data_IF_728025274798
#
_entry.id   IF_728025274798
#
_cell.length_a   1.000
_cell.length_b   1.000
_cell.length_c   1.000
_cell.angle_alpha   90.00
_cell.angle_beta   90.00
_cell.angle_gamma   90.00
#
_symmetry.space_group_name_H-M   'P 1'
#
loop_
_entity.id
_entity.type
_entity.pdbx_description
1 polymer ?
#
# COMPACT_ATOMS: atom_id res chain seq x y z
N UNK A 1 9.93 -2.37 4.24
CA UNK A 1 8.44 -1.93 3.57
C UNK A 1 8.93 -1.56 2.40
N UNK A 2 7.89 -1.28 1.21
CA UNK A 2 8.70 -1.14 0.07
C UNK A 2 8.40 0.37 -0.53
N UNK A 3 9.52 0.46 -0.88
CA UNK A 3 10.58 1.81 -1.30
C UNK A 3 10.84 1.56 -2.95
N UNK A 4 10.03 2.65 -3.29
CA UNK A 4 10.31 3.25 -4.64
C UNK A 4 10.89 4.35 -5.23
N UNK A 5 11.12 5.09 -4.40
CA UNK A 5 11.87 6.16 -4.24
C UNK A 5 13.56 6.08 -4.63
N UNK A 6 13.98 7.07 -5.73
CA UNK A 6 15.13 6.64 -6.46
C UNK A 6 15.70 5.48 -7.26
N UNK A 7 14.45 5.02 -7.62
CA UNK A 7 14.90 3.61 -8.41
C UNK A 7 14.98 4.01 -9.94
N UNK A 8 16.50 3.68 -10.53
CA UNK A 8 16.58 4.06 -11.70
C UNK A 8 15.52 3.62 -12.95
N UNK A 9 15.79 4.48 -14.27
CA UNK A 9 14.05 3.54 -14.90
C UNK A 9 15.02 2.74 -15.89
N UNK A 10 14.48 1.63 -15.79
CA UNK A 10 14.36 0.60 -17.10
C UNK A 10 13.58 0.50 -18.25
N UNK A 11 14.32 0.67 -18.95
CA UNK A 11 13.43 0.49 -20.45
C UNK A 11 13.09 -0.87 -20.47
N UNK A 12 12.03 -0.97 -20.78
CA UNK A 12 11.21 -2.23 -21.02
C UNK A 12 10.20 -2.17 -22.12
N UNK A 13 9.90 -3.56 -23.23
CA UNK A 13 9.34 -3.77 -24.25
C UNK A 13 8.19 -3.95 -23.70
N UNK A 14 7.27 -3.12 -24.25
CA UNK A 14 5.49 -3.75 -23.64
C UNK A 14 4.77 -3.61 -25.09
N UNK A 15 3.96 -4.39 -25.04
CA UNK A 15 2.32 -4.13 -26.15
C UNK A 15 1.61 -3.83 -25.62
N UNK A 16 0.75 -3.01 -26.42
CA UNK A 16 -0.22 -2.25 -25.80
C UNK A 16 -1.43 -2.10 -27.04
N UNK A 17 -2.61 -1.82 -27.19
CA UNK A 17 -3.09 -1.72 -27.98
C UNK A 17 -2.88 -0.75 -28.98
N UNK A 18 -3.04 -0.63 -29.89
CA UNK A 18 -2.26 -0.02 -31.02
C UNK A 18 -2.96 1.36 -31.61
N UNK A 19 -4.61 1.50 -31.01
CA UNK A 19 -5.18 2.55 -31.76
C UNK A 19 -5.21 3.14 -29.99
N UNK A 20 -5.24 2.79 -29.09
CA UNK A 20 -5.07 3.50 -27.94
C UNK A 20 -3.57 4.18 -27.62
N UNK A 21 -2.25 3.63 -28.53
CA UNK A 21 -1.11 4.71 -28.38
C UNK A 21 -1.39 5.39 -29.53
N UNK A 22 -1.88 5.17 -30.59
CA UNK A 22 -1.97 6.34 -31.54
C UNK A 22 -3.13 7.60 -30.96
N UNK A 23 -4.26 7.25 -30.47
CA UNK A 23 -4.99 8.50 -29.93
C UNK A 23 -4.26 8.94 -28.30
N UNK A 24 -3.26 8.38 -27.77
CA UNK A 24 -2.35 8.68 -26.69
C UNK A 24 -1.06 9.67 -27.19
N UNK A 25 -1.05 9.30 -28.45
CA UNK A 25 0.04 10.38 -28.72
C UNK A 25 -0.51 11.63 -29.62
N UNK A 26 -2.13 11.58 -30.57
CA UNK A 26 -2.28 13.03 -30.95
C UNK A 26 -2.45 14.12 -29.51
N UNK A 27 -3.37 13.10 -28.70
CA UNK A 27 -3.55 14.11 -27.04
C UNK A 27 -2.36 14.53 -26.43
N UNK A 28 -1.03 14.13 -27.33
CA UNK A 28 0.38 14.49 -26.41
C UNK A 28 0.76 14.02 -25.03
N UNK A 29 -0.30 12.87 -24.67
CA UNK A 29 0.41 12.11 -23.60
C UNK A 29 1.89 11.61 -23.25
N UNK A 30 2.24 11.60 -22.26
CA UNK A 30 3.74 11.04 -21.92
C UNK A 30 3.50 9.97 -21.39
N UNK A 31 3.14 8.75 -22.37
CA UNK A 31 3.15 7.33 -22.35
C UNK A 31 4.01 6.87 -21.55
N UNK A 32 5.50 7.15 -21.29
CA UNK A 32 6.15 6.98 -20.57
C UNK A 32 5.91 6.95 -19.19
N UNK A 33 5.21 8.58 -18.72
CA UNK A 33 5.22 8.81 -16.84
C UNK A 33 3.86 8.15 -16.60
N UNK A 34 2.84 8.10 -17.67
CA UNK A 34 1.21 7.28 -17.80
C UNK A 34 1.91 6.10 -16.81
N UNK A 35 2.17 5.10 -17.96
CA UNK A 35 2.03 3.81 -17.62
C UNK A 35 2.95 3.57 -16.24
N UNK A 36 3.93 4.27 -16.11
CA UNK A 36 4.97 4.88 -15.31
C UNK A 36 3.76 4.47 -13.15
N UNK A 37 3.37 5.66 -13.64
CA UNK A 37 2.27 6.06 -12.28
C UNK A 37 1.07 4.67 -11.93
N UNK A 38 0.72 4.53 -13.50
CA UNK A 38 -0.51 3.61 -13.11
C UNK A 38 0.09 1.73 -12.63
N UNK A 39 1.78 1.34 -13.35
CA UNK A 39 2.16 0.59 -12.74
C UNK A 39 2.40 0.96 -11.16
N UNK A 40 2.94 1.82 -10.98
CA UNK A 40 2.87 2.02 -9.05
C UNK A 40 2.22 1.33 -8.81
N UNK A 41 0.84 2.39 -9.19
CA UNK A 41 -0.42 2.41 -8.31
C UNK A 41 -0.56 0.69 -7.87
N UNK A 42 -1.03 -0.16 -9.05
CA UNK A 42 -1.45 -1.34 -9.20
C UNK A 42 -0.62 -2.29 -8.41
N UNK A 43 0.97 -1.90 -8.75
CA UNK A 43 1.83 -2.96 -8.24
C UNK A 43 1.70 -2.57 -5.91
N UNK A 44 1.96 -1.36 -5.69
CA UNK A 44 1.51 -1.02 -4.60
C UNK A 44 0.19 -1.57 -4.28
N UNK A 45 -1.12 -1.59 -4.97
CA UNK A 45 -2.44 -2.16 -4.43
C UNK A 45 -1.77 -3.79 -3.97
N UNK A 46 -1.43 -4.46 -5.20
CA UNK A 46 -1.24 -5.94 -5.16
C UNK A 46 -0.54 -6.24 -4.46
N UNK A 47 0.67 -5.59 -3.60
CA UNK A 47 1.33 -5.87 -2.61
C UNK A 47 0.76 -5.49 -1.17
N UNK A 48 -0.24 -4.92 -1.06
CA UNK A 48 -0.57 -4.42 0.68
C UNK A 48 -1.76 -5.42 0.42
N UNK A 49 -2.55 -6.31 -0.44
CA UNK A 49 -3.48 -6.88 -0.50
C UNK A 49 -2.63 -8.21 -0.24
N UNK A 50 -1.85 -8.46 -0.80
CA UNK A 50 -0.63 -9.70 -0.76
C UNK A 50 -0.09 -9.64 0.74
N UNK A 51 -0.02 -8.75 1.28
CA UNK A 51 0.43 -8.73 2.62
C UNK A 51 -0.30 -8.26 3.31
N UNK A 52 -1.76 -7.88 3.68
CA UNK A 52 -2.94 -8.10 4.41
C UNK A 52 -3.27 -10.11 4.27
N UNK A 53 -3.47 -10.22 3.48
CA UNK A 53 -3.72 -11.80 3.38
C UNK A 53 -2.97 -12.59 4.15
N UNK A 54 -0.88 -12.46 4.04
CA UNK A 54 -0.02 -13.32 4.58
C UNK A 54 -0.24 -12.53 5.94
N UNK A 55 -0.43 -12.02 6.86
CA UNK A 55 -0.51 -11.27 8.08
C UNK A 55 -1.84 -11.54 8.91
N UNK A 56 -2.94 -11.84 7.74
CA UNK A 56 -4.22 -11.64 8.77
C UNK A 56 -4.43 -12.57 9.55
N UNK A 57 -3.60 -13.63 9.89
CA UNK A 57 -3.58 -14.43 11.26
C UNK A 57 -2.98 -13.72 12.16
N UNK A 58 -1.47 -13.31 12.07
CA UNK A 58 -0.71 -12.88 13.18
C UNK A 58 -1.52 -11.28 13.89
N UNK A 59 -2.44 -10.69 12.74
CA UNK A 59 -3.09 -9.34 12.77
C UNK A 59 -4.31 -9.71 13.93
N UNK A 60 -4.67 -10.44 13.35
CA UNK A 60 -5.85 -11.56 14.32
C UNK A 60 -5.41 -11.74 15.56
N UNK A 61 -4.44 -12.81 15.92
CA UNK A 61 -3.85 -12.91 17.03
C UNK A 61 -3.45 -11.69 18.00
N UNK A 62 -2.89 -11.11 17.26
CA UNK A 62 -2.08 -9.66 18.13
C UNK A 62 -3.42 -8.99 18.38
N UNK A 63 -4.46 -8.55 17.46
CA UNK A 63 -5.88 -8.02 17.94
C UNK A 63 -6.59 -8.53 19.30
N UNK A 64 -6.42 -10.37 19.39
CA UNK A 64 -7.02 -11.04 20.75
C UNK A 64 -6.60 -10.50 21.41
N UNK A 65 -4.77 -10.19 21.53
CA UNK A 65 -4.08 -10.55 22.71
C UNK A 65 -4.71 -8.76 23.29
N UNK A 66 -4.60 -7.29 22.66
CA UNK A 66 -4.85 -6.32 22.82
C UNK A 66 -6.50 -6.17 23.43
N UNK A 67 -7.19 -7.13 22.84
CA UNK A 67 -8.72 -7.22 23.66
C UNK A 67 -8.57 -7.86 24.84
N UNK A 68 -7.83 -8.81 24.80
CA UNK A 68 -7.62 -9.11 26.69
C UNK A 68 -6.82 -8.16 27.63
N UNK A 69 -5.59 -7.99 26.85
CA UNK A 69 -4.92 -7.28 27.73
C UNK A 69 -4.43 -5.93 27.82
N UNK A 70 -5.38 -5.42 26.63
CA UNK A 70 -5.06 -3.71 26.37
C UNK A 70 -3.85 -3.77 26.00
N UNK A 71 -3.60 -2.12 25.58
CA UNK A 71 -2.42 -1.93 24.92
C UNK A 71 -1.18 -1.84 25.53
N UNK A 72 0.04 -2.42 25.37
CA UNK A 72 1.66 -2.24 25.86
C UNK A 72 1.59 -0.81 26.08
N UNK A 73 1.71 -0.08 27.09
CA UNK A 73 2.07 0.64 27.74
C UNK A 73 1.70 2.01 27.45
N UNK A 74 0.18 1.74 27.63
CA UNK A 74 -0.81 2.43 27.55
C UNK A 74 -1.12 3.24 28.54
N UNK A 75 -0.58 3.44 29.71
CA UNK A 75 -0.84 4.07 31.13
C UNK A 75 0.36 4.81 30.99
N UNK A 76 1.71 4.73 29.93
CA UNK A 76 2.34 5.87 29.55
C UNK A 76 1.94 6.72 28.73
N UNK A 77 1.10 6.73 27.93
CA UNK A 77 0.91 7.28 26.65
C UNK A 77 0.48 8.80 26.96
N UNK A 78 1.25 9.39 26.35
CA UNK A 78 0.92 10.98 26.81
C UNK A 78 -0.11 11.90 25.50
N UNK A 79 -0.19 11.45 24.61
CA UNK A 79 -1.14 11.74 23.52
C UNK A 79 -2.65 10.90 23.52
N UNK A 80 -3.38 11.09 22.97
CA UNK A 80 -4.35 10.27 22.42
C UNK A 80 -5.02 9.69 23.78
N UNK A 81 -5.24 10.06 24.75
CA UNK A 81 -5.48 9.38 26.15
C UNK A 81 -6.88 9.25 26.11
N UNK A 82 -7.30 9.69 25.08
CA UNK A 82 -9.27 9.60 25.24
C UNK A 82 -9.66 8.49 24.32
N UNK A 83 -8.97 8.05 23.21
CA UNK A 83 -8.93 6.73 22.65
C UNK A 83 -9.28 5.31 23.96
N UNK A 84 -9.07 5.86 24.93
CA UNK A 84 -9.20 4.08 25.61
C UNK A 84 -7.26 3.65 25.63
N UNK A 85 -7.80 2.31 26.08
CA UNK A 85 -6.37 0.99 25.89
C UNK A 85 -6.69 -0.26 25.32
N UNK A 86 -7.49 0.06 24.56
CA UNK A 86 -7.96 -1.01 23.24
C UNK A 86 -8.66 -2.45 24.22
N UNK A 87 -8.61 -2.50 25.38
CA UNK A 87 -9.16 -3.77 26.15
C UNK A 87 -10.53 -3.67 25.55
N UNK A 88 -11.52 -4.64 25.41
CA UNK A 88 -12.48 -5.14 25.33
C UNK A 88 -13.03 -4.75 27.18
N UNK A 89 -14.46 -3.77 27.19
CA UNK A 89 -14.96 -3.88 28.56
C UNK A 89 -16.31 -5.17 28.46
#
# INVERSE_FOLDING_TARGET
>A
MLRFDNAPKKATNLSLNSKVLEVARELGMNLSQTVDALLLEEVKRRYWDKWNEDNKEAIAAYNARIAREGLPLARYRTFARSLGDGKKS
#
